data_IF_594453521105
#
_entry.id   IF_594453521105
#
_cell.length_a   1.000
_cell.length_b   1.000
_cell.length_c   1.000
_cell.angle_alpha   90.00
_cell.angle_beta   90.00
_cell.angle_gamma   90.00
#
_symmetry.space_group_name_H-M   'P 1'
#
loop_
_entity.id
_entity.type
_entity.pdbx_description
1 polymer ?
#
# COMPACT_ATOMS: atom_id res chain seq x y z
N UNK A 1 -12.95 22.40 -17.94
CA UNK A 1 -13.87 21.61 -16.83
C UNK A 1 -14.12 22.76 -15.64
N UNK A 2 -14.85 22.95 -15.28
CA UNK A 2 -14.88 24.33 -14.30
C UNK A 2 -14.21 22.82 -12.63
N UNK A 3 -13.25 24.05 -11.88
CA UNK A 3 -12.66 23.71 -11.14
C UNK A 3 -13.44 22.50 -9.87
N UNK A 4 -14.99 23.19 -9.07
CA UNK A 4 -15.55 22.88 -8.52
C UNK A 4 -16.59 21.51 -9.27
N UNK A 5 -16.98 21.84 -10.19
CA UNK A 5 -17.61 20.43 -10.69
C UNK A 5 -16.83 19.33 -10.67
N UNK A 6 -15.36 19.08 -10.90
CA UNK A 6 -14.57 18.69 -10.75
C UNK A 6 -14.27 18.01 -9.54
N UNK A 7 -13.92 18.79 -8.59
CA UNK A 7 -13.64 18.56 -7.29
C UNK A 7 -15.14 17.93 -6.63
N UNK A 8 -16.18 18.03 -7.07
CA UNK A 8 -17.42 17.68 -6.19
C UNK A 8 -17.52 15.76 -7.10
N UNK A 9 -17.06 15.58 -8.31
CA UNK A 9 -17.37 14.51 -8.88
C UNK A 9 -16.10 13.58 -7.66
N UNK A 10 -14.59 13.80 -7.82
CA UNK A 10 -13.96 13.42 -6.81
C UNK A 10 -14.22 12.69 -5.59
N UNK A 11 -14.90 13.59 -4.30
CA UNK A 11 -15.58 14.09 -3.36
C UNK A 11 -16.34 12.86 -3.45
N UNK A 12 -17.65 12.96 -4.10
CA UNK A 12 -18.54 11.72 -4.39
C UNK A 12 -18.04 10.41 -4.71
N UNK A 13 -17.03 10.57 -4.78
CA UNK A 13 -16.53 9.00 -5.15
C UNK A 13 -16.07 8.25 -3.51
N UNK A 14 -15.82 9.09 -2.57
CA UNK A 14 -15.87 8.87 -1.48
C UNK A 14 -14.31 8.65 -1.04
N UNK A 15 -13.56 8.60 0.53
CA UNK A 15 -12.26 7.41 0.59
C UNK A 15 -12.03 6.11 -0.25
N UNK A 16 -11.11 5.49 -1.03
CA UNK A 16 -11.67 4.27 -1.34
C UNK A 16 -10.07 4.14 -1.74
N UNK A 17 -9.45 2.78 -2.69
CA UNK A 17 -8.14 2.29 -2.48
C UNK A 17 -7.17 3.09 -3.38
N UNK A 18 -7.56 4.46 -3.87
CA UNK A 18 -6.70 5.48 -4.80
C UNK A 18 -7.16 6.73 -4.43
N UNK A 19 -7.59 6.91 -3.49
CA UNK A 19 -8.55 8.05 -3.10
C UNK A 19 -8.43 8.15 -1.39
N UNK A 20 -8.04 9.14 -1.05
CA UNK A 20 -7.66 9.42 0.55
C UNK A 20 -7.95 10.95 0.92
N UNK A 21 -8.83 11.99 1.84
CA UNK A 21 -9.14 12.75 2.42
C UNK A 21 -8.26 13.58 3.05
N UNK A 22 -7.45 14.23 3.25
CA UNK A 22 -6.73 15.00 3.78
C UNK A 22 -7.67 16.96 4.73
N UNK A 23 -8.16 16.49 5.99
CA UNK A 23 -8.30 18.01 6.80
C UNK A 23 -7.15 18.93 6.54
N UNK A 24 -6.24 18.85 6.67
CA UNK A 24 -5.03 18.96 7.19
C UNK A 24 -4.15 18.46 7.40
N UNK A 25 -2.83 18.91 6.38
CA UNK A 25 -1.58 18.00 6.50
C UNK A 25 -0.65 19.07 8.03
N UNK A 26 -0.54 18.50 9.08
CA UNK A 26 -0.10 19.07 9.89
C UNK A 26 2.06 17.96 10.46
N UNK A 27 2.07 16.88 9.41
CA UNK A 27 2.44 16.12 9.94
C UNK A 27 2.86 15.15 8.99
N UNK A 28 4.57 15.94 8.72
CA UNK A 28 5.34 14.61 7.09
C UNK A 28 5.19 13.49 7.28
N UNK A 29 5.69 13.03 8.72
CA UNK A 29 5.69 11.14 8.71
C UNK A 29 4.34 10.80 8.70
N UNK A 30 3.37 11.01 9.62
CA UNK A 30 2.09 10.21 9.05
C UNK A 30 1.39 10.46 7.51
N UNK A 31 1.95 11.43 6.92
CA UNK A 31 1.62 11.55 5.46
C UNK A 31 2.15 10.55 4.57
N UNK A 32 3.50 10.59 4.75
CA UNK A 32 4.71 9.72 4.42
C UNK A 32 3.86 7.63 4.55
N UNK A 33 3.14 7.74 5.33
CA UNK A 33 2.71 6.30 5.59
C UNK A 33 1.66 6.13 4.14
N UNK A 34 0.57 7.53 3.47
CA UNK A 34 -0.32 7.34 2.88
C UNK A 34 0.30 7.38 1.49
N UNK A 35 1.47 7.95 1.55
CA UNK A 35 2.70 8.38 0.14
C UNK A 35 2.96 6.93 0.10
N UNK A 36 3.57 6.07 1.17
CA UNK A 36 3.93 4.62 0.94
C UNK A 36 3.27 3.70 0.71
N UNK A 37 1.68 3.67 0.88
CA UNK A 37 0.70 2.97 0.56
C UNK A 37 0.29 3.00 -0.77
N UNK A 38 0.00 4.12 -1.27
CA UNK A 38 -0.46 4.23 -2.77
C UNK A 38 0.95 4.06 -3.78
N UNK A 39 2.43 4.47 -3.04
CA UNK A 39 3.08 4.35 -4.36
C UNK A 39 3.49 2.81 -4.45
N UNK A 40 3.40 1.79 -3.31
CA UNK A 40 2.92 0.38 -3.37
C UNK A 40 1.86 -0.54 -4.01
N UNK A 41 0.90 0.08 -3.67
CA UNK A 41 -0.31 -0.50 -5.04
C UNK A 41 -0.79 -0.12 -6.41
N UNK A 42 -1.81 0.68 -6.12
CA UNK A 42 -1.87 1.29 -7.48
C UNK A 42 -1.70 2.45 -7.76
N UNK A 43 -1.40 3.74 -6.78
CA UNK A 43 -0.97 4.58 -6.60
C UNK A 43 -2.37 5.35 -6.09
N UNK A 44 -2.72 6.56 -6.35
CA UNK A 44 -3.92 7.35 -5.71
C UNK A 44 -3.28 8.31 -5.50
N UNK A 45 -4.63 9.16 -4.99
CA UNK A 45 -4.43 11.15 -4.50
C UNK A 45 -4.82 11.05 -3.49
N UNK A 46 -4.57 12.02 -2.42
CA UNK A 46 -4.90 12.62 -1.39
C UNK A 46 -5.45 14.19 -1.93
N UNK A 47 -6.98 14.13 -1.81
CA UNK A 47 -7.59 15.56 -1.63
C UNK A 47 -7.47 16.56 -0.04
N UNK A 48 -6.21 17.29 -0.56
CA UNK A 48 -6.09 18.32 0.74
C UNK A 48 -6.28 19.55 0.68
N UNK A 49 -7.52 19.94 1.96
CA UNK A 49 -8.16 20.35 2.29
C UNK A 49 -9.58 20.06 2.27
N UNK A 50 -9.71 18.86 2.08
CA UNK A 50 -10.82 18.18 2.20
C UNK A 50 -11.32 17.51 3.49
N UNK A 51 -12.45 17.20 4.40
CA UNK A 51 -13.06 16.49 5.80
C UNK A 51 -13.68 15.20 5.05
N UNK A 52 -13.42 14.26 6.08
CA UNK A 52 -13.74 13.11 5.80
C UNK A 52 -15.18 12.74 5.31
N UNK A 53 -16.12 13.78 5.51
CA UNK A 53 -17.58 14.21 5.63
C UNK A 53 -17.81 14.68 4.03
N UNK A 54 -16.68 15.29 3.31
CA UNK A 54 -16.50 15.48 2.17
C UNK A 54 -16.80 16.84 2.24
N UNK A 55 -17.00 17.76 3.46
CA UNK A 55 -16.81 19.26 3.23
C UNK A 55 -15.45 20.10 3.03
N UNK A 56 -15.51 20.79 2.17
CA UNK A 56 -14.32 21.70 1.80
C UNK A 56 -14.03 22.37 3.26
N UNK A 57 -12.73 22.13 3.38
CA UNK A 57 -12.13 23.22 4.77
C UNK A 57 -10.86 24.34 3.61
N UNK A 58 -10.66 23.83 2.62
CA UNK A 58 -8.76 24.40 2.02
C UNK A 58 -7.44 24.02 2.59
N UNK A 59 -6.80 24.39 2.03
CA UNK A 59 -5.37 24.28 2.19
C UNK A 59 -5.48 26.22 2.95
N UNK A 60 -4.77 25.71 4.21
CA UNK A 60 -4.38 27.13 4.99
C UNK A 60 -3.27 28.36 4.92
N UNK A 61 -1.80 27.40 4.20
CA UNK A 61 -0.64 28.09 3.94
C UNK A 61 -0.23 26.97 3.01
N UNK A 62 1.27 27.65 2.34
CA UNK A 62 2.21 27.14 1.34
C UNK A 62 2.42 25.87 2.10
N UNK A 63 3.10 25.84 3.47
CA UNK A 63 3.48 24.70 4.98
C UNK A 63 3.21 23.37 4.77
N UNK A 64 1.57 23.54 4.46
CA UNK A 64 0.80 22.12 4.20
C UNK A 64 1.52 21.74 2.67
N UNK A 65 1.61 22.04 1.39
CA UNK A 65 2.16 21.66 0.36
C UNK A 65 3.69 21.73 0.78
N UNK A 66 4.64 22.33 1.19
CA UNK A 66 5.96 21.89 2.02
C UNK A 66 6.10 20.71 2.72
N UNK A 67 4.92 20.12 3.71
CA UNK A 67 4.86 19.03 4.57
C UNK A 67 5.16 17.59 3.37
N UNK A 68 3.99 18.16 2.34
CA UNK A 68 3.68 17.17 1.42
C UNK A 68 4.83 16.68 0.70
N UNK A 69 5.40 17.62 0.58
CA UNK A 69 6.93 17.46 -0.54
C UNK A 69 8.05 16.43 0.78
N UNK A 70 7.90 17.15 2.04
CA UNK A 70 8.75 16.39 2.91
C UNK A 70 8.41 14.62 3.20
N UNK A 71 7.01 14.56 3.32
CA UNK A 71 6.29 12.96 3.28
C UNK A 71 7.02 12.31 1.90
N UNK A 72 6.80 12.54 0.91
CA UNK A 72 7.77 11.99 0.10
C UNK A 72 9.33 12.23 -0.57
N UNK A 73 10.08 13.25 -0.21
CA UNK A 73 10.74 13.04 -0.29
C UNK A 73 11.63 12.80 0.90
N UNK A 74 11.72 13.38 2.07
CA UNK A 74 12.43 13.19 3.39
C UNK A 74 11.73 12.13 4.33
N UNK A 75 11.31 11.64 4.19
CA UNK A 75 10.35 10.51 4.86
C UNK A 75 9.42 9.11 4.50
N UNK A 76 10.20 9.33 3.11
CA UNK A 76 9.97 8.01 2.40
C UNK A 76 11.30 7.49 1.51
N UNK A 77 11.72 5.95 1.54
CA UNK A 77 12.82 5.45 1.02
C UNK A 77 12.19 4.28 0.09
N UNK A 78 12.87 4.21 -0.98
CA UNK A 78 13.35 5.27 -1.62
C UNK A 78 12.21 6.24 -1.98
N UNK A 79 12.83 7.58 -2.30
CA UNK A 79 12.01 8.64 -2.81
C UNK A 79 10.75 8.51 -3.43
N UNK A 80 9.70 8.65 -2.75
CA UNK A 80 7.93 8.57 -4.02
C UNK A 80 8.13 9.92 -4.69
N UNK A 81 8.05 9.28 -6.30
CA UNK A 81 7.09 10.86 -6.71
C UNK A 81 5.76 11.01 -5.98
N UNK A 82 5.45 12.72 -6.51
CA UNK A 82 4.36 13.13 -6.00
C UNK A 82 4.23 14.43 -7.39
N UNK A 83 3.32 14.32 -7.35
CA UNK A 83 2.41 15.75 -8.23
C UNK A 83 1.41 16.29 -7.53
N UNK A 84 1.26 17.64 -7.83
CA UNK A 84 0.26 18.53 -7.07
C UNK A 84 -0.59 19.35 -8.05
N UNK A 85 -1.23 19.30 -7.80
CA UNK A 85 -2.39 20.03 -8.64
C UNK A 85 -3.19 20.85 -8.38
N UNK A 86 -3.49 22.34 -8.43
CA UNK A 86 -4.02 23.23 -7.19
C UNK A 86 -5.58 23.26 -7.88
N UNK A 87 -6.79 23.19 -7.29
CA UNK A 87 -8.09 23.76 -7.72
C UNK A 87 -8.74 24.76 -6.43
N UNK A 88 -9.50 25.66 -6.71
CA UNK A 88 -10.63 26.23 -6.82
C UNK A 88 -11.63 26.38 -6.50
N UNK A 89 -12.79 26.43 -5.19
CA UNK A 89 -13.92 26.00 -4.65
C UNK A 89 -14.58 26.35 -3.90
N UNK A 90 -15.41 27.45 -4.02
CA UNK A 90 -16.08 28.12 -2.96
C UNK A 90 -15.28 29.19 -2.09
N UNK A 91 -14.19 29.75 -3.06
CA UNK A 91 -13.48 30.73 -2.25
C UNK A 91 -12.03 30.12 -1.48
N UNK A 92 -11.84 28.47 -1.58
CA UNK A 92 -11.11 27.90 -0.90
C UNK A 92 -10.06 27.07 -2.04
N UNK A 93 -9.35 26.72 -1.36
CA UNK A 93 -7.70 26.42 -2.42
C UNK A 93 -7.82 25.00 -2.16
N UNK A 94 -8.19 23.79 -2.91
CA UNK A 94 -7.54 22.34 -2.64
C UNK A 94 -6.52 21.92 -3.42
N UNK A 95 -5.73 21.17 -2.62
CA UNK A 95 -4.92 20.35 -3.31
C UNK A 95 -5.08 19.19 -3.53
N UNK A 96 -4.91 18.49 -4.65
CA UNK A 96 -4.70 17.50 -5.14
C UNK A 96 -3.45 16.54 -5.23
N UNK A 97 -3.08 16.17 -4.27
CA UNK A 97 -1.25 15.38 -4.75
C UNK A 97 -1.89 13.82 -4.95
N UNK A 98 -0.87 13.70 -6.15
CA UNK A 98 -0.96 12.33 -6.82
C UNK A 98 0.14 11.37 -6.77
N UNK A 99 0.00 10.82 -6.55
CA UNK A 99 1.25 9.43 -5.95
C UNK A 99 0.69 8.52 -6.92
N UNK A 100 1.60 8.49 -7.85
CA UNK A 100 2.33 7.10 -8.93
C UNK A 100 2.46 5.97 -8.19
N UNK A 101 1.93 5.19 -9.00
CA UNK A 101 2.57 2.95 -8.36
C UNK A 101 4.02 3.81 -8.46
N UNK A 102 4.78 2.67 -7.43
CA UNK A 102 6.64 2.86 -7.71
C UNK A 102 6.62 2.09 -8.46
N UNK A 103 7.72 1.77 -9.55
CA UNK A 103 8.26 0.86 -9.98
C UNK A 103 9.44 -0.02 -9.44
N UNK A 104 9.82 1.04 -7.94
CA UNK A 104 10.84 0.50 -6.97
C UNK A 104 9.98 0.24 -5.71
N UNK A 105 9.53 -1.08 -5.47
CA UNK A 105 9.02 -1.43 -4.21
C UNK A 105 10.08 -1.99 -3.75
N UNK A 106 9.82 -1.69 -2.34
CA UNK A 106 8.98 -1.37 -1.53
C UNK A 106 9.46 -0.03 -0.94
N UNK A 107 8.34 0.70 -1.29
CA UNK A 107 8.76 2.58 -0.75
C UNK A 107 8.49 2.47 0.92
N UNK A 108 9.32 2.53 1.75
CA UNK A 108 8.86 2.66 3.02
C UNK A 108 8.64 4.17 3.56
N UNK A 109 8.20 4.60 4.97
CA UNK A 109 8.01 5.54 5.08
C UNK A 109 8.89 5.37 6.49
N UNK A 110 9.21 6.27 6.99
CA UNK A 110 10.11 6.32 8.26
C UNK A 110 9.03 6.75 8.96
N UNK A 111 8.62 6.24 10.48
CA UNK A 111 7.61 6.91 11.75
C UNK A 111 8.40 7.63 12.40
N UNK A 112 8.17 8.27 13.38
CA UNK A 112 8.03 9.11 13.94
C UNK A 112 9.28 8.57 14.73
N UNK A 113 9.30 7.28 15.10
CA UNK A 113 10.56 6.21 15.86
C UNK A 113 11.96 6.18 15.07
N UNK A 114 11.82 6.76 13.46
CA UNK A 114 12.67 6.30 12.74
C UNK A 114 12.90 5.07 12.21
N UNK A 115 11.81 4.51 12.45
CA UNK A 115 11.72 3.28 11.66
C UNK A 115 11.36 2.86 10.27
N UNK A 116 11.71 2.14 9.67
CA UNK A 116 10.93 2.26 7.96
C UNK A 116 10.48 1.17 8.22
N UNK A 117 9.28 1.67 7.50
CA UNK A 117 7.84 0.21 7.37
C UNK A 117 7.26 0.67 6.05
N UNK A 118 7.15 -0.58 5.16
CA UNK A 118 6.18 -0.08 3.60
C UNK A 118 5.14 -0.46 4.13
N UNK A 119 4.14 0.07 3.79
CA UNK A 119 2.25 0.05 3.68
C UNK A 119 2.17 -0.10 1.99
N UNK A 120 0.77 -0.93 2.32
CA UNK A 120 -0.13 -1.01 1.24
C UNK A 120 -1.28 -0.50 1.78
N UNK A 121 -1.86 0.30 0.45
CA UNK A 121 -3.11 0.75 0.44
C UNK A 121 -4.45 -0.70 0.87
N UNK A 122 -5.60 -0.89 1.21
CA UNK A 122 -6.36 -1.63 1.27
C UNK A 122 -7.66 -1.14 1.70
N UNK A 123 -8.91 -1.01 0.55
CA UNK A 123 -9.78 -0.36 0.11
C UNK A 123 -9.10 1.06 0.80
N UNK A 124 -10.32 1.67 1.87
CA UNK A 124 -9.63 3.12 2.96
C UNK A 124 -8.78 3.05 3.20
N UNK A 125 -7.63 1.72 4.13
CA UNK A 125 -7.11 1.70 4.94
C UNK A 125 -5.39 1.64 4.55
N UNK A 126 -4.19 2.03 5.18
CA UNK A 126 -2.89 1.72 5.22
C UNK A 126 -2.44 0.95 5.98
N UNK A 127 -2.35 -0.15 5.34
CA UNK A 127 -2.03 -1.79 5.99
C UNK A 127 -0.42 -1.80 6.15
N UNK A 128 0.40 -2.04 7.02
CA UNK A 128 1.58 -2.39 7.16
C UNK A 128 1.79 -3.97 6.53
N UNK A 129 2.66 -3.60 5.13
CA UNK A 129 2.71 -4.64 4.40
C UNK A 129 3.08 -6.18 5.48
N UNK A 130 3.33 -7.17 4.57
CA UNK A 130 3.24 -8.15 5.57
C UNK A 130 4.92 -8.87 5.17
N UNK A 131 5.62 -9.80 5.69
CA UNK A 131 6.65 -10.33 5.30
C UNK A 131 6.80 -10.94 4.14
N UNK A 132 5.24 -11.04 3.36
CA UNK A 132 5.33 -12.41 2.03
C UNK A 132 5.32 -10.97 1.28
N UNK A 133 4.54 -10.07 1.04
CA UNK A 133 4.70 -8.56 0.55
C UNK A 133 6.09 -8.07 0.43
N UNK A 134 6.78 -7.69 1.23
CA UNK A 134 8.26 -7.81 1.12
C UNK A 134 8.91 -8.80 0.32
N UNK A 135 9.07 -9.85 0.61
CA UNK A 135 9.36 -11.15 -0.34
C UNK A 135 8.76 -10.96 -1.79
N UNK A 136 7.84 -10.94 -1.93
CA UNK A 136 7.11 -10.29 -3.22
C UNK A 136 7.70 -9.77 -4.05
N UNK A 137 8.30 -8.59 -3.43
CA UNK A 137 8.98 -7.04 -4.19
C UNK A 137 10.25 -7.28 -4.81
N UNK A 138 10.57 -8.40 -3.59
CA UNK A 138 11.83 -8.57 -3.44
C UNK A 138 12.22 -9.84 -4.97
N UNK A 139 11.59 -10.73 -4.90
CA UNK A 139 11.71 -11.52 -6.27
C UNK A 139 11.23 -11.06 -7.39
N UNK A 140 10.73 -9.67 -7.06
CA UNK A 140 10.13 -8.91 -8.56
C UNK A 140 11.27 -8.34 -9.32
N UNK A 141 12.16 -7.63 -8.34
CA UNK A 141 13.08 -7.19 -8.54
C UNK A 141 14.11 -7.79 -8.74
N UNK A 142 14.06 -8.98 -8.91
CA UNK A 142 15.51 -10.22 -9.08
C UNK A 142 15.70 -10.28 -10.60
N UNK A 143 16.67 -9.91 -11.84
CA UNK A 143 16.96 -10.08 -12.88
C UNK A 143 17.14 -11.35 -13.18
N UNK A 144 17.09 -12.52 -12.48
CA UNK A 144 16.79 -13.62 -12.69
C UNK A 144 15.68 -13.90 -12.87
N UNK A 145 15.52 -14.61 -13.80
CA UNK A 145 14.32 -15.34 -14.51
C UNK A 145 13.50 -16.27 -13.25
N UNK A 146 12.63 -15.93 -12.54
CA UNK A 146 11.72 -17.12 -12.02
C UNK A 146 11.16 -18.03 -12.53
N UNK A 147 12.17 -18.83 -12.97
CA UNK A 147 11.43 -20.38 -12.66
C UNK A 147 11.42 -20.92 -11.45
N UNK A 148 9.85 -21.44 -11.47
CA UNK A 148 9.17 -22.32 -10.29
C UNK A 148 10.04 -23.53 -10.83
N UNK A 149 10.81 -24.15 -9.44
CA UNK A 149 11.59 -25.49 -9.73
C UNK A 149 10.72 -26.42 -8.16
N UNK A 150 9.83 -27.15 -8.28
CA UNK A 150 8.72 -28.00 -7.86
C UNK A 150 10.26 -28.97 -7.02
N UNK A 151 10.54 -28.24 -5.79
CA UNK A 151 11.35 -28.80 -4.82
C UNK A 151 10.32 -29.30 -3.62
N UNK A 152 11.14 -30.14 -2.56
CA UNK A 152 10.35 -30.72 -2.03
C UNK A 152 9.51 -29.76 -0.81
N UNK A 153 9.93 -28.95 -0.55
CA UNK A 153 10.25 -27.53 0.13
C UNK A 153 8.45 -27.18 -0.83
N UNK A 154 8.31 -26.59 -1.53
CA UNK A 154 6.97 -26.40 -2.20
C UNK A 154 6.15 -27.38 -2.17
N UNK A 155 6.11 -28.68 -2.62
CA UNK A 155 5.43 -30.05 -2.38
C UNK A 155 4.89 -29.99 -0.60
N UNK A 156 6.01 -29.59 -0.07
CA UNK A 156 5.24 -29.44 1.82
C UNK A 156 4.19 -28.43 1.67
N UNK A 157 5.09 -27.47 1.01
CA UNK A 157 3.91 -25.97 1.12
C UNK A 157 2.49 -26.21 0.98
N UNK A 158 2.61 -26.74 -0.81
CA UNK A 158 1.15 -27.25 -1.33
C UNK A 158 0.33 -28.19 -0.22
N UNK A 159 1.06 -28.97 0.15
CA UNK A 159 0.25 -30.23 0.90
C UNK A 159 0.14 -29.21 2.48
N UNK A 160 0.32 -28.78 2.94
CA UNK A 160 0.17 -28.03 4.08
C UNK A 160 -1.36 -26.97 3.72
N UNK A 161 -1.76 -26.36 3.02
CA UNK A 161 -2.42 -25.45 2.54
C UNK A 161 -3.64 -26.21 1.74
N UNK A 162 -3.39 -27.57 0.98
CA UNK A 162 -4.42 -28.58 0.60
C UNK A 162 -5.25 -28.78 1.60
N UNK A 163 -6.36 -28.52 1.43
CA UNK A 163 -7.58 -29.52 2.48
C UNK A 163 -8.59 -29.75 1.51
N UNK A 164 -9.70 -30.48 2.37
CA UNK A 164 -10.83 -30.90 1.27
C UNK A 164 -11.93 -30.01 1.42
N UNK A 165 -12.06 -28.55 1.87
CA UNK A 165 -12.67 -27.40 1.51
C UNK A 165 -11.73 -26.44 1.56
N UNK A 166 -12.19 -25.15 0.84
CA UNK A 166 -10.91 -24.35 0.55
C UNK A 166 -10.88 -23.32 1.88
N UNK A 167 -9.58 -23.48 2.35
CA UNK A 167 -9.05 -22.38 3.58
C UNK A 167 -8.09 -21.58 3.52
N UNK A 168 -8.37 -20.42 4.41
CA UNK A 168 -7.90 -19.40 4.28
C UNK A 168 -6.41 -19.48 5.55
N UNK A 169 -5.05 -19.49 5.45
CA UNK A 169 -4.36 -19.78 6.70
C UNK A 169 -3.21 -18.34 7.15
N UNK A 170 -3.34 -18.19 7.97
CA UNK A 170 -2.29 -17.12 8.16
C UNK A 170 -0.75 -17.82 8.56
N UNK A 171 0.02 -16.66 8.06
CA UNK A 171 1.53 -17.26 8.04
C UNK A 171 1.94 -17.80 9.15
N UNK A 172 1.05 -17.86 10.27
CA UNK A 172 1.88 -18.79 11.61
C UNK A 172 1.07 -20.17 11.57
N UNK A 173 0.07 -20.43 10.74
CA UNK A 173 -0.46 -21.43 10.34
C UNK A 173 -0.11 -22.25 9.29
N UNK A 174 0.40 -21.94 8.44
CA UNK A 174 1.07 -22.02 6.71
C UNK A 174 2.63 -22.62 7.99
N UNK A 175 3.59 -21.36 8.19
CA UNK A 175 4.59 -22.46 8.99
C UNK A 175 4.47 -23.72 9.94
N UNK A 176 3.47 -23.65 10.22
CA UNK A 176 3.75 -24.81 11.72
C UNK A 176 2.58 -26.26 10.74
N UNK A 177 2.11 -26.00 9.78
CA UNK A 177 1.33 -26.84 9.06
C UNK A 177 2.51 -27.47 8.21
N UNK A 178 3.18 -26.65 7.53
CA UNK A 178 4.72 -27.68 6.68
C UNK A 178 5.75 -27.68 7.08
N UNK A 179 5.53 -27.64 8.36
CA UNK A 179 6.88 -28.10 9.43
C UNK A 179 8.00 -27.36 8.47
N UNK A 180 8.07 -25.99 7.49
CA UNK A 180 9.24 -25.65 6.86
C UNK A 180 9.40 -24.50 7.80
N UNK A 181 11.08 -23.92 7.89
CA UNK A 181 11.54 -22.44 8.32
C UNK A 181 10.65 -21.53 7.98
N UNK A 182 10.48 -20.48 9.15
CA UNK A 182 9.31 -19.37 8.44
C UNK A 182 9.99 -18.48 7.06
N UNK A 183 11.20 -18.15 7.27
CA UNK A 183 11.88 -17.46 6.18
C UNK A 183 11.73 -18.51 5.12
N UNK A 184 11.99 -19.59 5.04
CA UNK A 184 10.98 -20.63 3.61
C UNK A 184 10.10 -20.68 3.65
N UNK A 185 9.22 -20.60 4.03
CA UNK A 185 7.57 -20.45 3.85
C UNK A 185 7.51 -19.08 3.37
N UNK A 186 7.87 -18.07 4.06
CA UNK A 186 7.88 -16.27 3.11
C UNK A 186 8.52 -16.29 1.78
N UNK A 187 9.36 -17.02 1.17
CA UNK A 187 9.83 -17.17 0.19
C UNK A 187 9.51 -17.85 -0.62
N UNK A 188 8.97 -18.88 -0.08
CA UNK A 188 7.93 -19.80 -1.57
C UNK A 188 6.53 -19.05 -1.53
N UNK A 189 5.80 -19.36 -0.49
CA UNK A 189 4.10 -18.22 -0.41
C UNK A 189 4.65 -16.86 -1.48
N UNK A 190 5.51 -16.23 -1.18
CA UNK A 190 5.86 -14.85 -2.31
C UNK A 190 5.67 -15.52 -4.25
N UNK A 191 7.19 -16.98 -3.92
CA UNK A 191 6.91 -17.42 -5.20
C UNK A 191 5.46 -17.75 -5.94
N UNK A 192 4.71 -18.51 -4.94
CA UNK A 192 3.67 -19.37 -5.29
C UNK A 192 2.53 -17.53 -5.87
N UNK A 193 2.16 -16.85 -5.15
CA UNK A 193 1.70 -15.77 -5.32
C UNK A 193 2.03 -15.41 -6.69
N UNK A 194 3.46 -14.83 -6.84
CA UNK A 194 3.43 -14.34 -8.14
C UNK A 194 3.79 -15.39 -9.37
N UNK A 195 3.47 -16.67 -9.33
CA UNK A 195 2.82 -17.45 -10.02
C UNK A 195 1.34 -17.85 -10.50
N UNK A 196 0.25 -16.83 -9.57
CA UNK A 196 -0.75 -17.34 -9.43
C UNK A 196 -1.81 -18.39 -8.64
N UNK A 197 -0.81 -18.99 -8.10
CA UNK A 197 -0.72 -20.27 -7.52
C UNK A 197 -1.32 -20.35 -5.93
N UNK A 198 -0.92 -19.29 -5.45
CA UNK A 198 -1.60 -18.61 -4.06
C UNK A 198 -2.33 -17.82 -4.49
N UNK A 199 -2.73 -17.10 -3.53
CA UNK A 199 -3.41 -15.44 -3.52
C UNK A 199 -3.40 -15.29 -2.08
N UNK A 200 -3.02 -13.76 -1.84
CA UNK A 200 -3.62 -13.14 -0.13
C UNK A 200 -4.83 -12.75 0.16
N UNK A 201 -5.22 -12.57 1.04
CA UNK A 201 -6.66 -11.89 1.78
C UNK A 201 -6.46 -11.02 2.76
N UNK A 202 -7.10 -10.05 3.24
CA UNK A 202 -7.03 -9.42 4.23
C UNK A 202 -7.97 -8.77 4.96
N UNK A 203 -8.45 -9.66 6.32
CA UNK A 203 -9.25 -9.42 6.66
C UNK A 203 -9.56 -9.69 8.44
N UNK A 204 -10.35 -9.09 9.16
CA UNK A 204 -9.92 -9.44 10.60
C UNK A 204 -8.80 -8.58 11.18
N UNK A 205 -8.07 -7.54 10.65
CA UNK A 205 -6.80 -7.08 10.40
C UNK A 205 -5.21 -8.07 10.76
N UNK A 206 -5.77 -9.21 9.31
CA UNK A 206 -4.56 -10.27 9.22
C UNK A 206 -4.74 -10.23 8.24
N UNK A 207 -3.18 -11.20 7.53
CA UNK A 207 -2.90 -11.42 6.06
C UNK A 207 -3.96 -12.85 6.36
N UNK A 208 -3.98 -13.23 5.11
CA UNK A 208 -4.14 -14.88 4.92
C UNK A 208 -3.70 -15.10 3.55
N UNK A 209 -3.46 -16.57 3.40
CA UNK A 209 -3.33 -17.47 2.75
C UNK A 209 -3.72 -18.56 1.92
N UNK A 210 -4.31 -18.48 0.69
CA UNK A 210 -5.13 -19.40 0.14
C UNK A 210 -4.25 -19.92 -1.59
N UNK A 211 -4.53 -21.50 -1.67
CA UNK A 211 -4.75 -21.64 -3.03
C UNK A 211 -5.50 -20.88 -4.31
N UNK A 212 -5.02 -20.68 -5.48
CA UNK A 212 -6.08 -20.12 -5.85
C UNK A 212 -6.68 -20.76 -6.75
#
# INVERSE_FOLDING_TARGET
MDDKRYLLSLIREGEHQQQDFKYRVADAAKLAKSVSAFANTDGGRLLIGVRDDGNLSGVRSEEEIFMMHQAAYKYCRPEASIKFDTYHADGRTIVIATVPPSERKPVSALNEEGRQRAYIRIADENIVASPVHLAIWREQQSERGSMMTYTEGVKKLLQAMTTDEPQQFTLNQVVRRSRLPRPKVITLLARLIRFGVARWEYHDQQFFFCLS
#
